data_IF_808255202894
#
_entry.id   IF_808255202894
#
_cell.length_a   1.000
_cell.length_b   1.000
_cell.length_c   1.000
_cell.angle_alpha   90.00
_cell.angle_beta   90.00
_cell.angle_gamma   90.00
#
_symmetry.space_group_name_H-M   'P 1'
#
loop_
_entity.id
_entity.type
_entity.pdbx_description
1 polymer ?
#
# COMPACT_ATOMS: atom_id res chain seq x y z
N UNK A 1 -2.44 -6.49 -10.18
CA UNK A 1 -3.41 -5.46 -10.41
C UNK A 1 -2.89 -4.18 -9.63
N UNK A 2 -2.55 -2.79 -9.48
CA UNK A 2 -2.50 -1.94 -8.44
C UNK A 2 -3.93 -0.99 -8.32
N UNK A 3 -4.93 -0.85 -7.61
CA UNK A 3 -5.89 0.12 -7.77
C UNK A 3 -5.60 1.88 -6.99
N UNK A 4 -5.95 2.42 -7.43
CA UNK A 4 -5.74 3.84 -6.93
C UNK A 4 -7.07 3.90 -6.61
N UNK A 5 -6.77 4.16 -5.18
CA UNK A 5 -8.15 4.13 -4.08
C UNK A 5 -8.44 6.20 -4.12
N UNK A 6 -9.63 6.35 -4.58
CA UNK A 6 -10.18 7.94 -4.57
C UNK A 6 -11.20 8.59 -3.47
N UNK A 7 -11.30 7.51 -2.36
CA UNK A 7 -12.12 7.92 -1.35
C UNK A 7 -11.76 7.08 0.27
N UNK A 8 -12.05 7.59 1.13
CA UNK A 8 -11.87 7.05 2.37
C UNK A 8 -13.06 5.50 2.65
N UNK A 9 -14.08 5.94 2.00
CA UNK A 9 -14.95 4.52 2.44
C UNK A 9 -14.33 3.48 1.13
N UNK A 10 -13.78 3.94 0.06
CA UNK A 10 -12.77 2.68 -0.72
C UNK A 10 -11.89 2.09 0.20
N UNK A 11 -11.24 2.70 0.52
CA UNK A 11 -10.51 2.27 1.94
C UNK A 11 -11.05 1.46 3.14
N UNK A 12 -11.94 1.92 3.40
CA UNK A 12 -12.59 1.45 4.58
C UNK A 12 -13.08 0.02 4.33
N UNK A 13 -13.42 0.01 3.37
CA UNK A 13 -14.46 -0.91 2.26
C UNK A 13 -13.16 -2.15 2.20
N UNK A 14 -12.14 -1.97 1.57
CA UNK A 14 -11.25 -2.97 1.00
C UNK A 14 -10.32 -3.68 2.19
N UNK A 15 -10.25 -2.59 3.04
CA UNK A 15 -9.27 -3.05 4.58
C UNK A 15 -10.30 -4.32 5.29
N UNK A 16 -11.78 -3.99 5.14
CA UNK A 16 -12.50 -5.09 5.82
C UNK A 16 -13.04 -6.04 5.10
N UNK A 17 -12.53 -6.60 3.58
CA UNK A 17 -13.19 -7.31 2.41
C UNK A 17 -12.43 -9.05 2.69
N UNK A 18 -11.73 -8.59 4.21
CA UNK A 18 -10.87 -10.04 4.54
C UNK A 18 -9.86 -10.86 3.96
N UNK A 19 -9.35 -10.11 2.79
CA UNK A 19 -8.18 -10.51 2.23
C UNK A 19 -7.37 -9.54 2.28
N UNK A 20 -5.57 -9.81 2.89
CA UNK A 20 -4.41 -8.91 3.03
C UNK A 20 -4.76 -7.82 2.48
N UNK A 21 -4.37 -6.75 2.86
CA UNK A 21 -4.29 -5.57 1.68
C UNK A 21 -2.70 -4.62 1.66
N UNK A 22 -2.08 -4.39 0.95
CA UNK A 22 -1.15 -3.50 1.26
C UNK A 22 -1.16 -2.59 0.39
N UNK A 23 -1.13 -1.45 0.82
CA UNK A 23 -1.01 0.05 0.52
C UNK A 23 -0.04 0.92 0.33
N UNK A 24 0.39 1.25 -1.12
CA UNK A 24 1.55 2.11 -1.43
C UNK A 24 1.17 3.91 -0.97
N UNK A 25 0.84 4.03 -0.14
CA UNK A 25 1.03 5.92 0.48
C UNK A 25 2.14 6.68 -0.75
N UNK A 26 2.02 7.35 -1.50
CA UNK A 26 2.68 7.70 -2.51
C UNK A 26 2.52 9.18 -2.69
N UNK A 27 3.41 9.70 -3.78
CA UNK A 27 2.62 11.01 -4.72
C UNK A 27 3.38 11.51 -5.96
N UNK A 28 2.54 12.33 -6.50
CA UNK A 28 2.74 12.82 -8.02
C UNK A 28 4.59 13.05 -8.21
N UNK A 29 4.99 13.97 -6.87
CA UNK A 29 6.29 14.56 -7.05
C UNK A 29 7.68 13.52 -6.75
N UNK A 30 7.35 12.65 -5.71
CA UNK A 30 7.86 11.86 -5.21
C UNK A 30 8.77 10.80 -6.71
N UNK A 31 10.22 10.97 -6.47
CA UNK A 31 10.76 10.59 -7.45
C UNK A 31 11.18 9.22 -6.87
N UNK A 32 11.45 8.58 -5.64
CA UNK A 32 11.35 7.41 -5.23
C UNK A 32 10.07 6.72 -5.02
N UNK A 33 8.96 7.37 -5.63
CA UNK A 33 7.45 6.32 -5.74
C UNK A 33 7.51 5.76 -6.89
N UNK A 34 7.98 6.60 -7.79
CA UNK A 34 8.04 6.32 -9.14
C UNK A 34 9.08 5.38 -9.43
N UNK A 35 10.30 5.16 -8.97
CA UNK A 35 10.92 4.24 -9.44
C UNK A 35 10.52 2.65 -9.10
N UNK A 36 10.19 2.85 -7.96
CA UNK A 36 9.40 1.31 -6.77
C UNK A 36 7.80 0.75 -7.59
N UNK A 37 7.21 1.73 -8.07
CA UNK A 37 5.89 1.47 -8.44
C UNK A 37 6.01 0.41 -9.48
N UNK A 38 7.01 -0.33 -10.66
CA UNK A 38 6.76 -1.11 -11.38
C UNK A 38 7.32 -2.39 -10.46
N UNK A 39 8.12 -2.58 -9.40
CA UNK A 39 7.97 -3.24 -8.72
C UNK A 39 6.87 -4.15 -8.29
N UNK A 40 6.28 -3.10 -7.26
CA UNK A 40 5.02 -3.34 -6.28
C UNK A 40 3.78 -3.76 -7.87
N UNK A 41 3.95 -3.38 -8.88
CA UNK A 41 3.01 -3.49 -10.06
C UNK A 41 2.98 -5.29 -10.16
N UNK A 42 4.52 -5.44 -10.49
CA UNK A 42 5.06 -6.96 -10.62
C UNK A 42 4.46 -8.22 -8.89
N UNK A 43 4.94 -7.43 -8.22
CA UNK A 43 4.47 -8.25 -7.19
C UNK A 43 2.84 -8.31 -6.98
N UNK A 44 2.46 -7.12 -7.25
CA UNK A 44 0.51 -7.23 -7.23
C UNK A 44 0.07 -8.33 -8.33
N UNK A 45 0.92 -8.74 -8.97
CA UNK A 45 0.72 -9.86 -10.35
C UNK A 45 1.31 -11.32 -9.94
N UNK A 46 2.32 -10.99 -8.83
CA UNK A 46 2.66 -12.45 -8.45
C UNK A 46 1.55 -13.29 -7.20
N UNK A 47 1.40 -11.83 -6.61
CA UNK A 47 0.17 -12.38 -5.22
C UNK A 47 -1.02 -12.22 -5.43
N UNK A 48 -2.05 -12.67 -6.51
CA UNK A 48 -3.26 -12.56 -6.36
C UNK A 48 -3.95 -12.47 -5.10
N UNK A 49 -3.79 -13.36 -4.15
CA UNK A 49 -4.34 -13.59 -3.04
C UNK A 49 -4.53 -12.50 -2.42
N UNK A 50 -3.31 -11.21 -2.21
CA UNK A 50 -3.15 -9.71 -1.78
C UNK A 50 -3.55 -8.93 -2.61
N UNK A 51 -4.67 -8.05 -1.84
CA UNK A 51 -5.21 -6.59 -2.91
C UNK A 51 -4.14 -5.11 -2.74
N UNK A 52 -3.70 -5.16 -3.67
CA UNK A 52 -2.75 -3.50 -4.03
C UNK A 52 -3.56 -2.93 -4.35
N UNK A 53 -3.36 -2.07 -3.58
CA UNK A 53 -3.95 -0.37 -3.69
C UNK A 53 -2.75 0.43 -3.48
N UNK A 54 -3.09 2.00 -4.21
CA UNK A 54 -2.07 3.08 -3.72
C UNK A 54 -2.91 4.21 -3.65
N UNK A 55 -2.82 5.05 -3.00
CA UNK A 55 -3.09 5.82 -2.54
C UNK A 55 -2.48 7.53 -2.60
N UNK A 56 -2.30 8.31 -3.05
CA UNK A 56 -2.01 9.45 -3.43
C UNK A 56 -2.17 10.47 -2.29
N UNK A 57 -1.15 10.63 -1.46
CA UNK A 57 -1.47 11.64 -0.38
C UNK A 57 -1.83 13.16 -0.19
N UNK A 58 -1.54 13.26 -1.46
CA UNK A 58 -2.51 14.88 -1.94
C UNK A 58 -3.97 15.06 -1.93
N UNK A 59 -4.06 13.44 -2.68
CA UNK A 59 -5.80 13.27 -3.14
C UNK A 59 -6.38 13.15 -2.16
N UNK A 60 -6.11 12.59 -0.52
CA UNK A 60 -6.54 11.92 0.22
C UNK A 60 -5.66 12.25 1.58
N UNK A 61 -5.49 13.44 1.96
CA UNK A 61 -4.88 13.66 2.95
C UNK A 61 -5.24 13.53 4.31
N UNK A 62 -6.68 13.49 4.43
CA UNK A 62 -7.40 12.97 5.43
C UNK A 62 -7.01 11.78 6.39
N UNK A 63 -6.64 10.79 4.81
CA UNK A 63 -6.18 9.50 4.89
C UNK A 63 -5.05 9.41 5.31
N UNK A 64 -4.48 9.85 4.55
CA UNK A 64 -3.25 9.63 5.14
C UNK A 64 -2.82 10.15 6.66
N UNK A 65 -3.13 11.56 6.81
CA UNK A 65 -3.15 12.04 8.67
C UNK A 65 -3.65 10.11 9.30
N UNK A 66 -4.76 10.26 8.79
CA UNK A 66 -5.25 8.56 9.76
C UNK A 66 -4.52 7.41 9.82
N UNK A 67 -3.97 7.39 9.00
CA UNK A 67 -2.61 6.56 8.53
C UNK A 67 -1.40 6.81 9.14
N UNK A 68 -1.00 8.47 9.70
CA UNK A 68 0.39 8.55 10.07
C UNK A 68 1.09 8.23 9.13
N UNK A 69 1.45 8.74 8.10
CA UNK A 69 1.91 9.31 6.91
C UNK A 69 2.73 10.04 6.96
N UNK A 70 3.98 10.23 7.33
CA UNK A 70 5.05 11.57 7.04
C UNK A 70 6.15 11.46 5.79
N UNK A 71 6.21 10.38 5.34
CA UNK A 71 7.07 10.00 4.10
C UNK A 71 6.67 9.21 3.16
N UNK A 72 7.05 9.59 1.80
CA UNK A 72 6.65 8.46 0.53
C UNK A 72 7.67 8.21 0.04
N UNK A 73 7.75 7.12 -0.38
CA UNK A 73 6.38 6.04 -0.42
C UNK A 73 6.71 5.55 1.30
N UNK A 74 5.25 4.75 1.37
CA UNK A 74 5.23 4.34 2.71
C UNK A 74 4.34 3.17 2.16
N UNK A 75 4.79 2.41 2.61
CA UNK A 75 3.75 1.00 2.54
C UNK A 75 2.94 0.10 3.49
N UNK A 76 1.88 0.33 3.59
CA UNK A 76 1.49 -0.78 5.07
C UNK A 76 0.80 -1.61 4.76
N UNK A 77 0.58 -2.66 5.52
CA UNK A 77 -0.39 -3.89 5.44
C UNK A 77 -1.33 -3.92 6.21
N UNK A 78 -2.22 -4.33 5.59
CA UNK A 78 -3.98 -4.84 6.41
C UNK A 78 -4.33 -5.83 6.25
N UNK A 79 -4.83 -6.34 7.78
CA UNK A 79 -5.50 -8.16 8.06
C UNK A 79 -6.92 -7.60 8.73
N UNK A 80 -7.51 -7.97 7.90
CA UNK A 80 -9.01 -8.10 8.71
C UNK A 80 -9.42 -6.62 9.43
N UNK A 81 -9.07 -5.55 8.76
CA UNK A 81 -9.41 -4.34 8.90
C UNK A 81 -8.46 -3.57 9.79
N UNK A 82 -7.18 -4.05 10.77
CA UNK A 82 -6.32 -3.88 11.44
C UNK A 82 -4.79 -3.54 10.13
N UNK A 83 -3.87 -2.51 10.65
CA UNK A 83 -2.63 -2.41 10.34
C UNK A 83 -2.21 -3.48 11.28
N UNK A 84 -0.98 -4.11 10.02
CA UNK A 84 0.26 -5.59 10.80
C UNK A 84 1.44 -5.32 10.86
N UNK A 85 1.33 -4.48 9.82
CA UNK A 85 3.01 -3.94 9.04
C UNK A 85 3.11 -2.98 8.57
N UNK A 86 4.36 -2.58 8.69
CA UNK A 86 4.80 -1.20 7.39
C UNK A 86 6.03 -1.04 7.21
N UNK A 87 6.34 -0.30 5.89
CA UNK A 87 7.84 0.15 5.50
C UNK A 87 7.67 1.23 5.29
N UNK A 88 8.81 2.23 5.13
CA UNK A 88 9.03 2.88 4.65
C UNK A 88 10.43 3.34 3.54
N UNK A 89 10.03 4.17 3.05
CA UNK A 89 11.38 4.27 1.37
C UNK A 89 10.93 2.95 0.27
N UNK A 90 11.77 3.55 -0.61
CA UNK A 90 11.87 2.46 -1.79
C UNK A 90 12.88 1.66 -1.91
N UNK A 91 12.63 0.75 -1.43
CA UNK A 91 13.65 -1.09 -1.01
C UNK A 91 13.04 -2.10 -1.58
N UNK A 92 13.29 -2.69 -3.09
CA UNK A 92 12.77 -3.17 -3.55
C UNK A 92 12.57 -4.89 -2.28
N UNK A 93 13.85 -5.12 -2.10
CA UNK A 93 14.00 -6.42 -1.29
C UNK A 93 12.90 -6.44 -0.05
N UNK A 94 12.86 -4.88 0.83
CA UNK A 94 12.43 -5.20 1.85
C UNK A 94 10.71 -4.94 1.67
N UNK A 95 10.43 -4.54 0.16
CA UNK A 95 9.03 -4.48 -0.19
C UNK A 95 8.51 -5.46 -0.54
N UNK A 96 9.48 -6.76 -1.09
CA UNK A 96 9.17 -8.16 -1.55
C UNK A 96 9.22 -9.34 -0.01
N UNK A 97 10.00 -8.60 0.55
CA UNK A 97 9.67 -9.04 2.01
C UNK A 97 8.26 -9.22 2.53
N UNK A 98 7.79 -7.81 2.70
CA UNK A 98 6.80 -7.07 3.29
C UNK A 98 5.82 -8.33 3.11
N UNK A 99 5.55 -7.96 1.26
CA UNK A 99 4.41 -8.33 0.72
C UNK A 99 4.77 -10.10 0.99
N UNK A 100 5.85 -10.94 1.17
CA UNK A 100 5.75 -12.03 0.87
C UNK A 100 4.88 -12.64 2.43
N UNK A 101 5.56 -11.44 3.53
CA UNK A 101 4.61 -12.05 5.16
C UNK A 101 3.88 -12.07 5.26
N UNK A 102 3.26 -10.89 4.35
CA UNK A 102 1.63 -10.20 3.46
C UNK A 102 0.85 -11.58 3.34
N UNK A 103 1.14 -12.46 2.67
CA UNK A 103 0.63 -13.77 1.78
C UNK A 103 0.67 -14.62 3.03
N UNK A 104 1.08 -14.79 4.23
CA UNK A 104 0.89 -15.76 5.02
C UNK A 104 -0.11 -15.43 6.21
N UNK A 105 -0.61 -14.51 6.01
CA UNK A 105 -1.81 -13.45 6.98
C UNK A 105 -3.22 -14.22 7.22
#
# INVERSE_FOLDING_TARGET
MVKQLASAEEFAAIKAAGKPVVVDFTASWCGPCKAIAPHFEELSTKYPEIVFVKIDVDELEDVAGECGISAMPTFQVYSNGVKVSEMTGADPAKLAALVKDASEL
#
